data_IF_720499393399
#
_entry.id   IF_720499393399
#
_cell.length_a   1.000
_cell.length_b   1.000
_cell.length_c   1.000
_cell.angle_alpha   90.00
_cell.angle_beta   90.00
_cell.angle_gamma   90.00
#
_symmetry.space_group_name_H-M   'P 1'
#
loop_
_entity.id
_entity.type
_entity.pdbx_description
1 polymer ?
#
# COMPACT_ATOMS: atom_id res chain seq x y z
N UNK A 1 15.52 24.97 -15.36
CA UNK A 1 14.86 25.36 -16.63
C UNK A 1 13.66 25.52 -16.25
N UNK A 2 12.63 25.63 -15.69
CA UNK A 2 12.10 27.34 -16.02
C UNK A 2 11.93 27.00 -17.63
N UNK A 3 10.20 26.89 -17.86
CA UNK A 3 9.33 27.90 -18.25
C UNK A 3 7.86 27.11 -18.11
N UNK A 4 7.14 28.48 -17.28
CA UNK A 4 5.99 28.40 -16.93
C UNK A 4 5.34 29.25 -18.10
N UNK A 5 4.19 28.47 -18.97
CA UNK A 5 3.64 29.26 -19.64
C UNK A 5 2.11 29.95 -19.44
N UNK A 6 2.05 31.20 -19.81
CA UNK A 6 1.12 32.37 -19.06
C UNK A 6 0.29 31.98 -19.88
N UNK A 7 -0.62 32.35 -19.60
CA UNK A 7 -2.53 32.78 -20.54
C UNK A 7 -2.94 33.99 -19.59
N UNK A 8 -2.68 35.33 -20.21
CA UNK A 8 -2.89 36.30 -19.88
C UNK A 8 -4.36 36.57 -20.39
N UNK A 9 -5.04 36.74 -19.48
CA UNK A 9 -6.93 37.18 -20.21
C UNK A 9 -6.84 39.43 -20.19
N UNK A 10 -6.64 40.06 -21.48
CA UNK A 10 -7.18 40.76 -21.08
C UNK A 10 -7.98 41.61 -21.20
N UNK A 11 -8.44 42.20 -19.87
CA UNK A 11 -9.84 43.43 -20.23
C UNK A 11 -9.41 44.54 -19.20
N UNK A 12 -9.93 45.81 -20.18
CA UNK A 12 -9.77 46.83 -20.56
C UNK A 12 -10.07 47.73 -19.29
N UNK A 13 -9.71 48.92 -18.92
CA UNK A 13 -10.10 49.94 -17.79
C UNK A 13 -10.84 51.13 -18.52
N UNK A 14 -11.70 51.69 -18.07
CA UNK A 14 -12.10 53.10 -17.71
C UNK A 14 -12.99 53.18 -16.62
N UNK A 15 -13.40 54.06 -16.12
CA UNK A 15 -12.47 55.59 -15.69
C UNK A 15 -14.08 56.62 -15.07
N UNK A 16 -13.47 56.98 -13.65
CA UNK A 16 -14.23 58.21 -13.31
C UNK A 16 -15.65 58.00 -12.04
N UNK A 17 -15.68 58.48 -11.26
CA UNK A 17 -15.69 59.54 -10.35
C UNK A 17 -16.41 59.57 -8.78
N UNK A 18 -15.54 60.11 -7.76
CA UNK A 18 -15.95 60.07 -6.34
C UNK A 18 -17.36 60.97 -6.49
N UNK A 19 -17.63 60.46 -4.86
CA UNK A 19 -18.91 60.90 -4.12
C UNK A 19 -18.62 60.65 -2.57
N UNK A 20 -18.04 61.86 -2.02
CA UNK A 20 -18.25 61.76 -0.58
C UNK A 20 -19.71 61.03 0.50
N UNK A 21 -18.92 60.53 1.32
CA UNK A 21 -20.11 60.03 2.43
C UNK A 21 -18.88 59.39 3.90
N UNK A 22 -18.99 60.72 4.08
CA UNK A 22 -18.52 60.52 5.74
C UNK A 22 -19.81 59.89 6.20
N UNK A 23 -19.26 58.28 6.44
CA UNK A 23 -20.00 57.44 7.34
C UNK A 23 -19.03 56.85 8.09
N UNK A 24 -19.20 56.88 9.94
CA UNK A 24 -18.75 56.90 10.70
C UNK A 24 -19.37 55.40 10.82
N UNK A 25 -18.76 54.24 10.20
CA UNK A 25 -19.01 52.79 10.17
C UNK A 25 -18.57 52.07 11.67
N UNK A 26 -19.01 51.98 12.71
CA UNK A 26 -17.98 51.04 13.82
C UNK A 26 -18.16 49.94 13.05
N UNK A 27 -16.89 49.84 12.65
CA UNK A 27 -16.30 48.19 12.23
C UNK A 27 -16.20 47.33 13.46
N UNK A 28 -17.43 46.79 13.97
CA UNK A 28 -17.68 45.74 14.86
C UNK A 28 -16.40 44.79 13.91
N UNK A 29 -15.92 44.33 14.46
CA UNK A 29 -14.63 43.87 14.36
C UNK A 29 -14.92 42.66 15.23
N UNK A 30 -15.46 41.64 13.64
CA UNK A 30 -15.99 40.88 13.98
C UNK A 30 -14.59 39.48 13.76
N UNK A 31 -14.16 39.15 14.84
CA UNK A 31 -13.44 38.63 14.92
C UNK A 31 -13.63 37.20 14.64
N UNK A 32 -13.77 36.68 13.62
CA UNK A 32 -13.02 35.55 13.01
C UNK A 32 -12.36 34.34 13.68
N UNK A 33 -12.71 34.10 14.88
CA UNK A 33 -12.31 33.15 15.35
C UNK A 33 -12.24 31.90 14.42
N UNK A 34 -11.40 30.99 13.75
CA UNK A 34 -11.29 30.02 13.04
C UNK A 34 -12.37 28.95 14.11
N UNK A 35 -13.49 28.62 13.70
CA UNK A 35 -13.73 27.40 14.34
C UNK A 35 -13.41 26.44 14.97
N UNK A 36 -12.79 25.66 16.26
CA UNK A 36 -12.29 25.09 16.60
C UNK A 36 -12.03 23.62 15.64
N UNK A 37 -11.41 23.52 15.59
CA UNK A 37 -11.07 21.83 14.31
C UNK A 37 -11.61 20.97 14.99
N UNK A 38 -13.00 20.67 14.56
CA UNK A 38 -12.98 19.37 15.91
C UNK A 38 -12.45 18.21 15.04
N UNK A 39 -11.21 17.65 15.79
CA UNK A 39 -10.41 16.18 15.13
C UNK A 39 -12.01 15.53 14.95
N UNK A 40 -12.43 14.43 13.99
CA UNK A 40 -13.20 13.41 13.96
C UNK A 40 -12.73 12.49 14.85
N UNK A 41 -13.57 12.17 15.83
CA UNK A 41 -13.04 10.83 16.65
C UNK A 41 -13.27 9.83 16.26
N UNK A 42 -12.35 9.20 16.12
CA UNK A 42 -12.06 7.55 15.55
C UNK A 42 -13.01 6.32 16.00
N UNK A 43 -13.23 5.64 14.88
CA UNK A 43 -14.26 4.90 15.06
C UNK A 43 -14.10 4.03 16.45
N UNK A 44 -15.16 3.76 16.88
CA UNK A 44 -15.10 2.62 18.50
C UNK A 44 -14.85 1.12 17.50
N UNK A 45 -13.95 0.28 18.11
CA UNK A 45 -13.87 -1.03 18.05
C UNK A 45 -14.42 -2.13 18.81
N UNK A 46 -14.46 -1.63 20.42
CA UNK A 46 -15.13 -2.23 21.07
C UNK A 46 -16.05 -1.52 22.62
N UNK A 47 -16.62 -2.20 22.79
CA UNK A 47 -17.20 -1.70 24.33
C UNK A 47 -16.92 -2.66 25.34
N UNK A 48 -16.34 -2.41 26.27
CA UNK A 48 -16.47 -3.12 27.66
C UNK A 48 -17.07 -2.30 28.71
N UNK A 49 -18.34 -3.19 29.56
CA UNK A 49 -19.26 -2.38 30.28
C UNK A 49 -19.91 -1.37 29.91
N UNK A 50 -19.23 -0.23 30.06
CA UNK A 50 -19.69 1.17 29.81
C UNK A 50 -19.06 2.24 28.83
N UNK A 51 -17.54 1.77 28.45
CA UNK A 51 -16.36 2.10 28.30
C UNK A 51 -16.03 2.11 26.97
N UNK A 52 -16.45 2.75 25.47
CA UNK A 52 -15.85 2.13 24.53
C UNK A 52 -14.55 2.64 24.26
N UNK A 53 -13.74 1.33 23.49
CA UNK A 53 -12.43 1.23 23.06
C UNK A 53 -11.99 1.63 21.62
N UNK A 54 -11.42 2.95 21.28
CA UNK A 54 -11.69 3.12 20.10
C UNK A 54 -9.85 2.98 19.47
N UNK A 55 -9.89 3.26 18.56
CA UNK A 55 -9.10 2.74 17.13
C UNK A 55 -7.56 3.82 17.76
N UNK A 56 -8.08 5.07 18.04
CA UNK A 56 -6.83 5.59 18.18
C UNK A 56 -5.61 5.53 19.52
N UNK A 57 -6.42 5.03 20.40
CA UNK A 57 -6.50 4.39 21.92
C UNK A 57 -5.49 2.94 21.19
N UNK A 58 -5.42 2.34 20.53
CA UNK A 58 -4.93 0.93 20.50
C UNK A 58 -3.85 1.11 19.03
N UNK A 59 -3.83 2.28 18.15
CA UNK A 59 -3.14 2.10 17.24
C UNK A 59 -1.83 1.78 17.83
N UNK A 60 -1.18 2.59 18.55
CA UNK A 60 0.20 2.70 19.04
C UNK A 60 0.48 1.49 19.44
N UNK A 61 -0.30 0.98 20.29
CA UNK A 61 0.15 -0.41 20.42
C UNK A 61 0.75 -1.58 19.15
N UNK A 62 -0.63 -1.08 18.36
CA UNK A 62 0.15 -2.16 17.50
C UNK A 62 0.84 -1.93 15.92
N UNK A 63 1.10 -0.89 16.22
CA UNK A 63 2.51 -0.23 15.62
C UNK A 63 3.82 -0.77 16.38
N UNK A 64 3.83 -0.64 17.84
CA UNK A 64 4.99 -1.20 18.20
C UNK A 64 5.01 -2.96 18.35
N UNK A 65 3.68 -3.72 17.91
CA UNK A 65 3.92 -4.70 17.69
C UNK A 65 3.96 -5.20 17.18
N UNK A 66 3.47 -4.71 15.48
CA UNK A 66 4.00 -4.92 14.31
C UNK A 66 4.38 -4.29 12.75
N UNK A 67 4.46 -3.17 13.63
CA UNK A 67 4.04 -2.10 12.75
C UNK A 67 4.97 -2.02 11.38
N UNK A 68 6.80 -1.84 11.91
CA UNK A 68 7.48 -2.19 10.97
C UNK A 68 7.66 -3.47 9.87
N UNK A 69 7.13 -4.40 10.32
CA UNK A 69 7.01 -5.98 9.46
C UNK A 69 5.67 -5.36 8.11
N UNK A 70 4.28 -5.34 8.69
CA UNK A 70 3.59 -4.73 8.01
C UNK A 70 3.78 -2.86 6.97
N UNK A 71 4.81 -2.08 7.74
CA UNK A 71 5.24 -1.41 6.84
C UNK A 71 6.29 -1.46 5.38
N UNK A 72 6.73 -2.28 5.93
CA UNK A 72 8.22 -3.01 4.99
C UNK A 72 7.53 -3.92 3.67
N UNK A 73 6.27 -5.26 3.99
CA UNK A 73 5.61 -5.44 3.35
C UNK A 73 4.59 -4.30 2.24
N UNK A 74 3.73 -3.56 2.77
CA UNK A 74 3.38 -2.24 2.16
C UNK A 74 4.41 -1.40 0.73
N UNK A 75 5.76 -1.30 1.80
CA UNK A 75 6.48 -0.61 0.82
C UNK A 75 6.85 -1.86 -0.67
N UNK A 76 7.45 -2.78 0.13
CA UNK A 76 7.79 -3.63 -1.08
C UNK A 76 6.55 -4.03 -2.18
N UNK A 77 5.42 -3.86 -1.76
CA UNK A 77 4.13 -3.81 -2.65
C UNK A 77 4.52 -2.70 -3.96
N UNK A 78 3.85 -1.42 -3.40
CA UNK A 78 4.49 -0.81 -4.04
C UNK A 78 5.82 -0.55 -5.27
N UNK A 79 6.81 -0.76 -4.67
CA UNK A 79 8.45 -1.38 -5.26
C UNK A 79 8.02 -1.65 -6.10
N UNK A 80 7.51 -3.46 -6.21
CA UNK A 80 6.64 -4.32 -6.95
C UNK A 80 5.81 -3.74 -8.17
N UNK A 81 4.84 -3.01 -7.82
CA UNK A 81 3.95 -2.57 -8.29
C UNK A 81 4.54 -1.63 -9.54
N UNK A 82 5.58 -0.46 -9.38
CA UNK A 82 6.09 0.12 -9.96
C UNK A 82 7.22 -0.72 -10.64
N UNK A 83 7.67 -1.40 -10.44
CA UNK A 83 8.98 -2.22 -11.47
C UNK A 83 7.86 -3.02 -12.61
N UNK A 84 6.95 -3.70 -12.07
CA UNK A 84 5.97 -4.39 -13.24
C UNK A 84 5.62 -3.57 -14.50
N UNK A 85 5.15 -2.29 -13.66
CA UNK A 85 4.46 -1.20 -14.71
C UNK A 85 5.67 -0.62 -15.63
N UNK A 86 6.90 -0.57 -14.82
CA UNK A 86 8.65 0.10 -16.05
C UNK A 86 8.33 -1.02 -17.10
N UNK A 87 7.75 -2.12 -16.75
CA UNK A 87 8.16 -3.34 -17.81
C UNK A 87 6.77 -3.68 -18.74
N UNK A 88 6.45 -3.19 -18.31
CA UNK A 88 4.85 -3.14 -18.67
C UNK A 88 4.11 -4.64 -18.10
N UNK A 89 4.46 -5.44 -17.17
CA UNK A 89 3.69 -6.54 -16.66
C UNK A 89 2.79 -6.34 -15.89
N UNK A 90 2.19 -7.14 -15.95
CA UNK A 90 0.44 -7.23 -14.82
C UNK A 90 0.39 -8.69 -14.63
N UNK A 91 0.24 -8.79 -12.92
CA UNK A 91 0.34 -10.23 -12.43
C UNK A 91 -0.99 -10.57 -12.77
N UNK A 92 -1.19 -11.54 -13.09
CA UNK A 92 -2.53 -12.48 -14.16
C UNK A 92 -3.10 -13.80 -12.53
N UNK A 93 -4.57 -13.67 -12.59
CA UNK A 93 -5.14 -14.93 -11.73
C UNK A 93 -3.93 -16.12 -11.67
N UNK A 94 -3.87 -16.71 -13.09
CA UNK A 94 -3.06 -17.64 -13.41
C UNK A 94 -1.54 -18.10 -12.60
N UNK A 95 -0.94 -16.76 -12.35
CA UNK A 95 0.19 -16.39 -12.06
C UNK A 95 -0.22 -16.76 -10.22
N UNK A 96 -0.87 -16.34 -9.63
CA UNK A 96 -1.59 -16.50 -8.39
C UNK A 96 -1.51 -18.07 -7.84
N UNK A 97 -2.56 -18.74 -9.02
CA UNK A 97 -2.72 -20.23 -8.44
C UNK A 97 -1.28 -21.12 -9.20
N UNK A 98 -0.21 -20.70 -9.54
CA UNK A 98 0.96 -21.14 -9.38
C UNK A 98 1.79 -20.87 -8.08
N UNK A 99 1.51 -19.55 -7.29
CA UNK A 99 2.12 -19.95 -6.27
C UNK A 99 1.23 -20.39 -5.10
N UNK A 100 0.24 -20.44 -5.33
CA UNK A 100 -0.87 -22.03 -4.43
C UNK A 100 -0.48 -23.10 -4.83
N UNK A 101 -0.27 -23.63 -6.04
CA UNK A 101 0.38 -24.57 -5.98
C UNK A 101 1.91 -25.24 -5.57
N UNK A 102 2.72 -23.96 -5.91
CA UNK A 102 4.05 -24.34 -5.28
C UNK A 102 4.31 -24.13 -3.67
N UNK A 103 3.58 -23.66 -3.13
CA UNK A 103 3.54 -23.13 -1.53
C UNK A 103 2.89 -24.82 -0.97
N UNK A 104 1.75 -25.31 -2.09
CA UNK A 104 1.63 -26.58 -1.30
C UNK A 104 2.27 -27.54 -1.17
N UNK A 105 3.32 -27.41 -2.30
CA UNK A 105 4.49 -28.48 -2.28
C UNK A 105 4.93 -29.01 -0.90
N UNK A 106 5.28 -27.82 -0.60
CA UNK A 106 5.97 -27.91 0.97
C UNK A 106 5.85 -28.25 1.94
N UNK A 107 4.39 -28.98 2.18
CA UNK A 107 4.28 -29.35 3.42
C UNK A 107 3.69 -31.28 2.93
N UNK A 108 4.30 -31.72 1.90
CA UNK A 108 3.77 -32.66 1.35
C UNK A 108 4.28 -34.55 1.94
N UNK A 109 5.24 -34.19 2.41
CA UNK A 109 5.88 -35.21 3.15
C UNK A 109 6.16 -36.04 4.81
N UNK A 110 6.10 -34.81 5.67
CA UNK A 110 5.61 -35.14 7.05
C UNK A 110 4.72 -34.51 8.19
N UNK A 111 4.13 -33.59 7.74
CA UNK A 111 3.52 -32.90 8.33
C UNK A 111 1.80 -32.74 8.58
N UNK A 112 1.07 -32.55 9.38
CA UNK A 112 0.06 -33.07 9.95
C UNK A 112 -0.95 -31.47 9.63
N UNK A 113 0.00 -30.36 9.92
CA UNK A 113 -0.60 -29.01 9.57
C UNK A 113 -1.00 -28.96 7.82
N UNK A 114 -2.16 -28.33 7.80
CA UNK A 114 -1.61 -27.61 6.06
C UNK A 114 -0.88 -26.21 5.84
N UNK A 115 -0.68 -25.61 4.80
CA UNK A 115 0.10 -25.02 4.93
C UNK A 115 -1.05 -23.40 5.70
N UNK A 116 -2.20 -23.35 5.50
CA UNK A 116 -3.27 -22.30 6.05
C UNK A 116 -3.12 -22.51 7.41
N UNK A 117 -2.72 -23.67 8.28
CA UNK A 117 -2.48 -23.77 9.50
C UNK A 117 -1.30 -22.97 9.72
N UNK A 118 -0.14 -23.67 9.08
CA UNK A 118 1.08 -22.96 9.28
C UNK A 118 1.32 -21.21 9.26
N UNK A 119 0.96 -21.16 8.03
CA UNK A 119 0.37 -19.59 7.98
C UNK A 119 -0.43 -18.87 8.89
N UNK A 120 -1.53 -19.11 9.12
CA UNK A 120 -2.39 -18.44 10.54
C UNK A 120 -1.50 -18.34 11.75
N UNK A 121 -0.78 -19.75 12.23
CA UNK A 121 0.63 -19.54 13.08
C UNK A 121 1.51 -18.38 13.21
N UNK A 122 1.41 -18.20 11.97
CA UNK A 122 2.61 -16.74 11.77
C UNK A 122 1.97 -15.79 11.43
N UNK A 123 0.80 -15.63 11.50
CA UNK A 123 0.50 -13.99 12.00
C UNK A 123 0.00 -13.78 10.28
N UNK A 124 -0.48 -15.04 9.33
CA UNK A 124 -0.53 -14.67 7.84
C UNK A 124 -2.35 -15.02 8.04
N UNK A 125 -3.21 -14.08 8.06
CA UNK A 125 -4.91 -14.18 8.29
C UNK A 125 -4.78 -14.10 6.07
N UNK A 126 -6.04 -14.09 6.03
CA UNK A 126 -6.58 -14.35 4.32
C UNK A 126 -6.16 -13.44 3.74
N UNK A 127 -5.72 -12.17 4.03
CA UNK A 127 -6.00 -10.84 3.09
C UNK A 127 -4.05 -10.85 3.06
N UNK A 128 -3.27 -11.37 3.88
CA UNK A 128 -1.71 -11.18 4.38
C UNK A 128 -1.06 -12.66 3.51
N UNK A 129 -1.98 -13.50 3.74
CA UNK A 129 -1.80 -14.48 2.40
C UNK A 129 -1.69 -14.12 1.20
N UNK A 130 -3.03 -13.83 0.95
CA UNK A 130 -2.81 -13.14 -0.85
C UNK A 130 -2.01 -12.41 -1.45
N UNK A 131 -1.66 -10.97 -0.57
CA UNK A 131 -0.90 -10.26 -1.01
C UNK A 131 0.77 -10.95 -0.67
N UNK A 132 1.23 -12.24 -0.13
CA UNK A 132 2.25 -12.92 -0.13
C UNK A 132 2.22 -13.13 -1.08
N UNK A 133 0.98 -14.20 -2.10
CA UNK A 133 1.08 -14.86 -3.09
C UNK A 133 1.26 -13.94 -4.17
N UNK A 134 0.39 -12.60 -4.39
CA UNK A 134 0.82 -11.53 -5.22
C UNK A 134 2.14 -11.18 -5.32
N UNK A 135 2.67 -10.62 -3.93
CA UNK A 135 4.47 -10.29 -4.16
C UNK A 135 5.10 -11.37 -4.72
N UNK A 136 4.88 -12.73 -4.35
CA UNK A 136 5.65 -14.10 -4.96
C UNK A 136 5.41 -14.07 -6.33
N UNK A 137 4.18 -14.20 -7.34
CA UNK A 137 3.88 -13.96 -8.19
C UNK A 137 4.89 -13.18 -9.03
N UNK A 138 4.61 -11.88 -8.65
CA UNK A 138 5.77 -10.36 -9.26
C UNK A 138 6.64 -10.55 -9.11
N UNK A 139 7.50 -11.11 -8.47
CA UNK A 139 8.57 -11.41 -7.90
C UNK A 139 9.44 -12.38 -9.38
N UNK A 140 8.50 -13.23 -9.40
CA UNK A 140 8.80 -14.55 -10.41
C UNK A 140 8.36 -13.77 -11.94
N UNK A 141 7.66 -13.44 -11.76
CA UNK A 141 7.57 -12.24 -13.18
C UNK A 141 8.40 -11.55 -13.88
N UNK A 142 9.32 -10.63 -12.41
CA UNK A 142 9.90 -9.81 -12.85
C UNK A 142 11.32 -10.59 -13.32
N UNK A 143 11.63 -11.66 -12.74
CA UNK A 143 12.65 -12.28 -13.45
C UNK A 143 12.73 -13.39 -14.22
N UNK A 144 11.76 -14.30 -14.57
CA UNK A 144 11.18 -15.11 -15.20
C UNK A 144 12.00 -14.71 -17.07
N UNK A 145 11.87 -13.46 -17.46
CA UNK A 145 12.68 -13.15 -18.60
C UNK A 145 14.22 -13.33 -18.70
N UNK A 146 14.80 -13.11 -17.40
CA UNK A 146 16.40 -13.35 -17.01
C UNK A 146 16.80 -14.42 -16.66
N UNK A 147 16.25 -15.44 -16.57
CA UNK A 147 16.35 -16.64 -16.45
C UNK A 147 16.90 -17.65 -17.48
N UNK A 148 18.13 -17.67 -17.91
CA UNK A 148 18.62 -18.70 -18.56
C UNK A 148 19.08 -20.15 -18.40
N UNK A 149 18.26 -21.37 -18.79
CA UNK A 149 18.95 -22.42 -18.77
C UNK A 149 19.43 -22.83 -20.01
N UNK A 150 20.68 -23.26 -19.28
CA UNK A 150 21.68 -23.64 -20.27
C UNK A 150 22.22 -25.30 -20.10
N UNK A 151 22.11 -25.76 -21.16
CA UNK A 151 22.35 -27.58 -21.07
C UNK A 151 23.17 -28.21 -20.33
N UNK A 152 24.43 -27.09 -19.63
CA UNK A 152 24.87 -27.39 -18.55
C UNK A 152 24.90 -27.71 -17.63
N UNK A 153 23.76 -26.57 -17.43
CA UNK A 153 22.98 -26.53 -16.09
C UNK A 153 22.17 -27.83 -15.83
N UNK A 154 21.50 -27.99 -16.63
CA UNK A 154 20.67 -29.59 -17.05
C UNK A 154 21.19 -30.33 -16.71
N UNK A 155 22.53 -30.94 -17.18
CA UNK A 155 23.35 -31.94 -17.08
C UNK A 155 23.57 -32.25 -16.15
N UNK A 156 23.99 -30.77 -15.68
CA UNK A 156 24.67 -30.92 -13.62
C UNK A 156 23.72 -31.00 -12.76
N UNK A 157 22.43 -30.70 -13.07
CA UNK A 157 21.23 -30.74 -12.09
C UNK A 157 20.92 -32.23 -11.72
N UNK A 158 20.71 -33.03 -13.47
CA UNK A 158 20.74 -34.07 -13.83
C UNK A 158 21.50 -35.40 -12.77
N UNK A 159 22.51 -35.08 -13.07
CA UNK A 159 23.53 -35.89 -11.99
C UNK A 159 23.66 -35.65 -10.93
N UNK A 160 23.19 -34.60 -10.27
CA UNK A 160 23.10 -34.53 -8.94
C UNK A 160 21.89 -35.00 -8.06
N UNK A 161 20.78 -35.04 -9.00
CA UNK A 161 19.89 -35.86 -8.43
C UNK A 161 19.72 -37.39 -8.57
N UNK A 162 20.31 -38.14 -9.87
CA UNK A 162 20.05 -39.19 -10.46
C UNK A 162 21.75 -40.04 -10.18
N UNK A 163 22.72 -39.27 -10.18
CA UNK A 163 24.04 -39.83 -10.27
C UNK A 163 24.83 -39.66 -12.09
N UNK A 164 26.21 -39.57 -12.45
CA UNK A 164 26.60 -39.92 -13.54
C UNK A 164 26.50 -40.73 -14.61
#
# INVERSE_FOLDING_TARGET
MLINTIVQSKTKALLCLPLLFIGCSEQTKISRQPAPIETPKSSIVAIVHTQAIRQDELWPALIELGGDEILQEHLLTIELESALTQQGLTVLPSDLQVEENLLSTLTSDVSKASIDEILHNQGYGTMRKSKLLWRNAALRKLVQDKITLSDEAIQRMFSIVYGP
#
